data_IF_495104046630
#
_entry.id   IF_495104046630
#
_cell.length_a   1.000
_cell.length_b   1.000
_cell.length_c   1.000
_cell.angle_alpha   90.00
_cell.angle_beta   90.00
_cell.angle_gamma   90.00
#
_symmetry.space_group_name_H-M   'P 1'
#
loop_
_entity.id
_entity.type
_entity.pdbx_description
1 polymer ?
#
# COMPACT_ATOMS: atom_id res chain seq x y z
N UNK A 1 -8.92 8.13 -12.53
CA UNK A 1 -8.60 9.45 -13.05
C UNK A 1 -9.52 9.95 -13.54
N UNK A 2 -10.16 11.18 -13.35
CA UNK A 2 -10.65 12.59 -14.47
C UNK A 2 -9.27 13.03 -15.56
N UNK A 3 -9.79 12.96 -16.49
CA UNK A 3 -8.98 13.04 -17.97
C UNK A 3 -8.02 14.45 -17.49
N UNK A 4 -8.21 15.48 -16.71
CA UNK A 4 -7.28 16.47 -16.14
C UNK A 4 -6.20 16.01 -15.56
N UNK A 5 -6.57 15.11 -14.51
CA UNK A 5 -5.68 15.02 -13.57
C UNK A 5 -5.21 13.54 -13.80
N UNK A 6 -5.19 12.91 -14.92
CA UNK A 6 -4.85 11.66 -15.93
C UNK A 6 -3.47 12.57 -16.26
N UNK A 7 -3.75 13.49 -17.34
CA UNK A 7 -2.49 13.68 -18.13
C UNK A 7 -1.35 14.96 -17.14
N UNK A 8 -2.13 15.54 -16.23
CA UNK A 8 -0.93 16.11 -15.48
C UNK A 8 -0.19 15.12 -14.41
N UNK A 9 -0.79 14.31 -13.96
CA UNK A 9 -0.41 13.30 -12.84
C UNK A 9 1.00 12.79 -13.68
N UNK A 10 0.69 11.94 -15.62
CA UNK A 10 1.38 11.25 -16.10
C UNK A 10 2.12 11.94 -16.33
N UNK A 11 2.32 13.53 -17.04
CA UNK A 11 3.21 14.51 -17.36
C UNK A 11 4.25 14.79 -16.25
N UNK A 12 4.07 14.74 -14.70
CA UNK A 12 4.93 14.98 -13.55
C UNK A 12 5.44 13.78 -13.36
N UNK A 13 5.21 12.82 -13.28
CA UNK A 13 5.61 11.40 -13.06
C UNK A 13 6.93 11.28 -13.69
N UNK A 14 5.99 10.94 -14.93
CA UNK A 14 6.73 10.60 -16.15
C UNK A 14 8.21 11.64 -16.08
N UNK A 15 7.94 12.58 -15.78
CA UNK A 15 9.18 13.49 -15.48
C UNK A 15 10.27 13.79 -14.37
N UNK A 16 9.50 13.58 -13.71
CA UNK A 16 10.06 13.94 -11.70
C UNK A 16 10.68 12.43 -11.25
N UNK A 17 9.94 11.29 -11.88
CA UNK A 17 9.95 10.13 -10.98
C UNK A 17 10.68 9.12 -11.55
N UNK A 18 10.27 8.68 -13.36
CA UNK A 18 10.73 7.79 -14.02
C UNK A 18 11.90 8.31 -15.19
N UNK A 19 12.61 9.57 -14.59
CA UNK A 19 14.05 9.80 -15.28
C UNK A 19 13.34 10.28 -17.18
N UNK A 20 12.22 10.51 -17.42
CA UNK A 20 11.59 10.71 -18.93
C UNK A 20 10.76 9.54 -19.23
N UNK A 21 10.97 8.42 -18.61
CA UNK A 21 10.40 7.33 -18.89
C UNK A 21 9.01 6.98 -18.91
N UNK A 22 8.07 6.33 -19.66
CA UNK A 22 6.98 6.31 -19.93
C UNK A 22 6.10 5.78 -18.47
N UNK A 23 5.32 5.65 -17.70
CA UNK A 23 4.43 5.26 -17.13
C UNK A 23 4.41 3.58 -17.17
N UNK A 24 3.93 3.30 -18.50
CA UNK A 24 3.94 1.27 -18.92
C UNK A 24 5.43 0.88 -18.94
N UNK A 25 6.63 1.57 -19.26
CA UNK A 25 7.90 1.46 -19.04
C UNK A 25 8.43 1.28 -18.22
N UNK A 26 8.00 1.64 -16.76
CA UNK A 26 8.35 1.74 -15.60
C UNK A 26 7.65 0.76 -15.05
N UNK A 27 7.20 -0.35 -15.57
CA UNK A 27 6.30 -1.50 -14.65
C UNK A 27 7.15 -3.15 -14.55
N UNK A 28 7.73 -3.31 -14.04
CA UNK A 28 8.42 -4.54 -13.11
C UNK A 28 7.84 -5.42 -14.25
N UNK A 29 8.47 -6.43 -15.13
CA UNK A 29 8.05 -7.38 -16.09
C UNK A 29 9.01 -9.00 -15.47
N UNK A 30 8.17 -9.95 -15.23
CA UNK A 30 8.36 -11.27 -15.43
C UNK A 30 9.48 -11.18 -13.70
N UNK A 31 10.42 -11.72 -14.01
CA UNK A 31 11.14 -12.06 -11.98
C UNK A 31 11.68 -10.80 -11.83
N UNK A 32 11.81 -9.71 -12.51
CA UNK A 32 11.89 -8.44 -11.54
C UNK A 32 10.14 -8.03 -10.84
N UNK A 33 9.19 -8.42 -11.44
CA UNK A 33 8.01 -8.25 -10.60
C UNK A 33 8.03 -8.64 -9.19
N UNK A 34 8.43 -10.21 -9.95
CA UNK A 34 8.46 -11.15 -8.45
C UNK A 34 9.38 -10.54 -7.41
N UNK A 35 10.51 -10.24 -7.99
CA UNK A 35 11.38 -9.79 -6.65
C UNK A 35 11.00 -8.18 -6.25
N UNK A 36 10.56 -7.65 -6.67
CA UNK A 36 9.91 -6.20 -6.43
C UNK A 36 8.59 -6.41 -5.63
N UNK A 37 7.48 -7.34 -5.53
CA UNK A 37 6.62 -7.64 -4.22
C UNK A 37 7.32 -8.09 -3.53
N UNK A 38 8.47 -9.02 -3.65
CA UNK A 38 9.23 -9.69 -2.05
C UNK A 38 9.50 -8.91 -1.41
N UNK A 39 10.46 -7.67 -1.90
CA UNK A 39 11.04 -6.46 -1.22
C UNK A 39 10.41 -5.56 -0.71
N UNK A 40 8.83 -5.44 -1.56
CA UNK A 40 7.54 -4.75 -0.68
C UNK A 40 7.38 -5.61 0.25
N UNK A 41 7.11 -6.79 0.61
CA UNK A 41 6.55 -7.52 1.74
C UNK A 41 7.79 -7.78 2.62
N UNK A 42 8.53 -7.68 2.35
CA UNK A 42 9.64 -7.37 3.40
C UNK A 42 10.35 -5.86 4.01
N UNK A 43 9.67 -5.06 3.55
CA UNK A 43 9.68 -3.80 4.35
C UNK A 43 8.48 -3.59 4.73
N UNK A 44 7.01 -4.47 4.35
CA UNK A 44 6.22 -4.40 5.41
C UNK A 44 6.17 -5.40 6.68
N UNK A 45 7.13 -6.27 6.52
CA UNK A 45 7.84 -6.84 7.40
C UNK A 45 8.64 -6.60 8.38
N UNK A 46 9.47 -5.28 8.16
CA UNK A 46 10.49 -4.28 8.59
C UNK A 46 9.04 -3.24 9.71
N UNK A 47 8.48 -2.71 9.38
CA UNK A 47 7.17 -2.08 10.07
C UNK A 47 6.47 -2.79 10.69
N UNK A 48 5.75 -4.15 10.43
CA UNK A 48 5.54 -5.53 11.41
C UNK A 48 6.44 -5.22 12.89
N UNK A 49 7.66 -5.44 12.65
CA UNK A 49 8.57 -5.39 14.01
C UNK A 49 8.40 -4.23 14.34
N UNK A 50 7.79 -2.95 14.39
CA UNK A 50 7.35 -1.88 15.57
C UNK A 50 6.52 -2.12 16.27
N UNK A 51 5.46 -3.35 16.07
CA UNK A 51 4.48 -3.55 16.69
C UNK A 51 5.09 -5.19 17.73
N UNK A 52 4.47 -4.13 18.94
CA UNK A 52 4.28 -5.73 19.96
C UNK A 52 3.96 -6.69 19.44
N UNK A 53 4.13 -8.02 20.02
CA UNK A 53 3.78 -9.39 19.91
C UNK A 53 2.54 -8.91 19.83
N UNK A 54 1.59 -9.31 19.05
CA UNK A 54 -0.36 -9.53 19.18
C UNK A 54 -0.69 -7.85 19.57
N UNK A 55 0.21 -7.23 19.23
CA UNK A 55 -0.38 -5.65 19.50
C UNK A 55 -1.06 -5.37 18.14
N UNK A 56 -1.88 -4.35 18.27
CA UNK A 56 -2.81 -4.23 17.57
C UNK A 56 -1.97 -2.29 16.63
N UNK A 57 -1.34 -1.75 17.69
CA UNK A 57 -1.18 -0.31 17.20
C UNK A 57 0.01 -0.43 17.37
N UNK A 58 1.13 0.46 16.82
CA UNK A 58 2.53 0.84 16.83
C UNK A 58 2.34 1.20 18.66
N UNK A 59 1.73 1.85 18.95
CA UNK A 59 2.20 1.80 20.72
C UNK A 59 1.17 1.10 21.69
N UNK A 60 1.20 -0.37 20.93
CA UNK A 60 0.21 -1.08 21.61
C UNK A 60 -1.30 -1.42 21.67
N UNK A 61 -1.98 -1.11 22.65
CA UNK A 61 -3.37 -0.45 22.45
C UNK A 61 -4.41 0.86 22.12
N UNK A 62 -3.17 1.53 22.23
CA UNK A 62 -3.44 3.03 21.42
C UNK A 62 -3.10 3.42 19.93
N UNK A 63 -4.04 3.89 19.54
CA UNK A 63 -3.68 4.52 17.89
C UNK A 63 -3.33 5.35 17.99
N UNK A 64 -2.58 5.60 17.37
CA UNK A 64 -1.11 6.31 17.27
C UNK A 64 -1.39 6.97 15.08
N UNK A 65 -0.91 7.71 14.57
CA UNK A 65 -0.68 8.75 13.49
C UNK A 65 0.23 7.32 12.72
N UNK A 66 1.09 6.80 13.28
CA UNK A 66 1.93 5.45 12.59
C UNK A 66 0.68 4.48 11.79
N UNK A 67 -0.27 4.28 12.30
CA UNK A 67 -1.14 3.01 12.26
C UNK A 67 -1.92 3.91 11.48
N UNK A 68 -2.27 5.19 10.98
CA UNK A 68 -2.92 5.92 10.13
C UNK A 68 -2.35 5.35 8.76
N UNK A 69 -1.17 6.34 8.62
CA UNK A 69 -0.06 6.53 7.86
C UNK A 69 0.15 4.73 6.77
N UNK A 70 0.29 3.62 7.91
CA UNK A 70 0.46 1.79 7.55
C UNK A 70 -1.30 1.67 6.78
N UNK A 71 -2.15 2.17 7.83
CA UNK A 71 -3.60 1.26 6.67
C UNK A 71 -3.65 2.41 5.18
N UNK A 72 -3.24 3.88 5.31
CA UNK A 72 -3.34 4.68 4.29
C UNK A 72 -3.07 3.87 2.87
N UNK A 73 -1.81 3.48 3.45
CA UNK A 73 -1.27 2.55 2.01
C UNK A 73 -1.80 1.53 2.10
N UNK A 74 -2.24 1.00 2.88
CA UNK A 74 -2.67 -0.81 2.44
C UNK A 74 -4.25 -0.64 1.62
N UNK A 75 -4.81 0.38 2.09
CA UNK A 75 -6.22 1.23 1.73
C UNK A 75 -5.71 1.58 0.64
N UNK A 76 -4.56 2.20 -0.25
CA UNK A 76 -4.58 2.69 -1.45
C UNK A 76 -4.49 1.37 -2.39
N UNK A 77 -3.31 0.28 -1.50
CA UNK A 77 -3.31 -1.16 -2.64
C UNK A 77 -4.46 -1.64 -3.14
N UNK A 78 -5.69 -1.41 -2.00
CA UNK A 78 -6.94 -1.86 -2.16
C UNK A 78 -7.82 -1.34 -3.56
N UNK A 79 -7.80 -0.17 -3.38
CA UNK A 79 -8.31 0.68 -3.81
C UNK A 79 -7.72 1.27 -5.67
N UNK A 80 -6.37 0.98 -5.82
CA UNK A 80 -5.48 0.81 -6.90
C UNK A 80 -5.75 -0.40 -7.59
N UNK A 81 -5.38 -1.57 -7.10
CA UNK A 81 -5.56 -2.78 -7.93
C UNK A 81 -6.71 -3.54 -7.70
N UNK A 82 -8.06 -2.99 -7.08
CA UNK A 82 -9.48 -3.39 -6.78
C UNK A 82 -9.36 -4.72 -5.64
N UNK A 83 -10.77 -5.06 -5.16
CA UNK A 83 -10.67 -6.49 -3.69
C UNK A 83 -10.85 -7.23 -4.56
N UNK A 84 -11.14 -7.29 -5.98
CA UNK A 84 -10.82 -8.99 -6.37
C UNK A 84 -9.59 -9.46 -6.92
N UNK A 85 -8.59 -8.66 -7.41
CA UNK A 85 -7.37 -8.55 -7.69
C UNK A 85 -6.68 -9.37 -7.08
N UNK A 86 -5.58 -10.30 -7.89
CA UNK A 86 -4.79 -11.09 -7.50
C UNK A 86 -3.67 -10.24 -6.18
N UNK A 87 -3.52 -9.26 -6.98
CA UNK A 87 -2.42 -8.41 -6.06
C UNK A 87 -3.08 -8.05 -4.71
N UNK A 88 -4.09 -7.59 -4.58
CA UNK A 88 -4.83 -7.53 -3.60
C UNK A 88 -4.76 -8.65 -2.51
N UNK A 89 -4.97 -9.84 -3.07
CA UNK A 89 -4.95 -10.75 -2.51
C UNK A 89 -3.96 -11.25 -1.93
N UNK A 90 -2.36 -11.30 -2.66
CA UNK A 90 -1.64 -11.17 -2.09
C UNK A 90 -1.29 -10.25 -0.41
N UNK A 91 -1.38 -8.96 -1.07
CA UNK A 91 -1.54 -8.00 -0.22
C UNK A 91 -1.92 -8.79 1.32
N UNK A 92 -3.25 -8.95 1.00
CA UNK A 92 -3.96 -9.19 2.03
C UNK A 92 -3.66 -10.31 2.90
N UNK A 93 -2.69 -11.37 2.61
CA UNK A 93 -1.91 -12.50 3.54
C UNK A 93 -1.10 -12.12 3.87
N UNK A 94 -0.21 -10.75 3.80
CA UNK A 94 1.21 -10.83 4.13
C UNK A 94 0.72 -10.75 5.98
N UNK A 95 1.75 -11.29 6.28
CA UNK A 95 2.38 -10.88 7.81
C UNK A 95 0.90 -11.84 9.09
N UNK A 96 0.48 -12.76 8.01
CA UNK A 96 -1.06 -13.38 8.72
C UNK A 96 -2.00 -12.35 8.93
N UNK A 97 -2.17 -11.23 7.59
CA UNK A 97 -3.08 -10.92 7.19
C UNK A 97 -3.66 -9.27 8.20
N UNK A 98 -2.38 -9.11 9.02
CA UNK A 98 -2.44 -8.06 9.91
C UNK A 98 -2.75 -6.69 9.32
N UNK A 99 -2.00 -6.55 8.27
CA UNK A 99 -2.41 -5.16 7.48
C UNK A 99 -4.09 -5.04 6.85
N UNK A 100 -5.08 -5.90 6.96
CA UNK A 100 -6.26 -5.97 6.53
C UNK A 100 -7.27 -6.18 7.57
N UNK A 101 -6.27 -6.54 8.97
CA UNK A 101 -6.84 -6.44 10.45
C UNK A 101 -7.28 -4.96 10.96
N UNK A 102 -5.71 -4.42 10.39
CA UNK A 102 -5.32 -2.81 10.84
C UNK A 102 -6.61 -1.96 10.20
N UNK A 103 -6.73 -2.03 8.46
CA UNK A 103 -7.37 -0.82 8.04
C UNK A 103 -8.96 -1.15 8.67
N UNK A 104 -9.37 -2.56 8.85
CA UNK A 104 -10.56 -2.83 9.31
C UNK A 104 -11.08 -2.42 10.64
N UNK A 105 -10.19 -2.00 11.60
CA UNK A 105 -10.31 -1.71 12.91
C UNK A 105 -10.41 -0.11 12.41
N UNK A 106 -9.75 0.89 11.64
CA UNK A 106 -9.60 2.16 11.38
C UNK A 106 -11.03 2.53 10.22
N UNK A 107 -11.54 1.44 9.38
CA UNK A 107 -12.86 1.98 8.65
C UNK A 107 -13.51 2.72 9.69
N UNK A 108 -13.84 2.97 10.84
CA UNK A 108 -14.74 3.68 11.55
C UNK A 108 -14.46 5.08 11.96
N UNK A 109 -12.86 5.29 10.99
CA UNK A 109 -12.86 6.72 11.14
C UNK A 109 -12.50 7.31 9.48
N UNK A 110 -13.06 6.04 8.50
CA UNK A 110 -13.03 6.59 7.42
C UNK A 110 -14.48 7.13 6.77
N UNK A 111 -14.73 7.96 7.74
CA UNK A 111 -16.22 8.68 7.61
C UNK A 111 -15.52 10.33 6.30
N UNK A 112 -15.97 10.21 5.21
CA UNK A 112 -16.25 11.12 4.18
C UNK A 112 -17.52 11.74 4.50
N UNK A 113 -17.99 12.89 4.92
CA UNK A 113 -18.77 13.81 5.03
C UNK A 113 -19.42 14.92 3.68
#
# INVERSE_FOLDING_TARGET
>A
LNPVSEEYHRRTREASLLEGKRLEDAVPKCEEREREWANLEEVFGRVDAWYGKGDMYVMGDVVSYADFTVSAWVMWFRTLFGEDSEEWKKVSTWHGGRWVALVKDLEKDETVL
#
